data_IF_589529999989
#
_entry.id   IF_589529999989
#
_cell.length_a   1.000
_cell.length_b   1.000
_cell.length_c   1.000
_cell.angle_alpha   90.00
_cell.angle_beta   90.00
_cell.angle_gamma   90.00
#
_symmetry.space_group_name_H-M   'P 1'
#
loop_
_entity.id
_entity.type
_entity.pdbx_description
1 polymer ?
#
# COMPACT_ATOMS: atom_id res chain seq x y z
N UNK A 1 5.80 -28.56 -25.91
CA UNK A 1 5.08 -27.16 -25.51
C UNK A 1 5.40 -26.96 -23.98
N UNK A 2 5.68 -26.15 -23.78
CA UNK A 2 6.17 -25.65 -22.11
C UNK A 2 5.10 -25.30 -21.18
N UNK A 3 4.65 -26.27 -20.40
CA UNK A 3 3.54 -25.24 -19.38
C UNK A 3 4.34 -24.50 -18.35
N UNK A 4 4.31 -23.64 -18.53
CA UNK A 4 4.85 -22.08 -18.00
C UNK A 4 3.97 -22.17 -16.55
N UNK A 5 4.26 -22.20 -15.65
CA UNK A 5 4.02 -22.53 -14.22
C UNK A 5 3.92 -21.12 -13.76
N UNK A 6 2.44 -20.49 -14.45
CA UNK A 6 2.08 -18.59 -13.67
C UNK A 6 1.83 -18.63 -11.86
N UNK A 7 2.35 -19.71 -11.71
CA UNK A 7 2.15 -19.76 -9.67
C UNK A 7 3.45 -19.60 -8.95
N UNK A 8 4.47 -20.23 -9.36
CA UNK A 8 5.46 -19.82 -8.71
C UNK A 8 6.03 -18.06 -8.46
N UNK A 9 5.98 -17.54 -9.56
CA UNK A 9 6.06 -16.18 -9.69
C UNK A 9 4.73 -15.03 -9.05
N UNK A 10 3.99 -15.80 -8.66
CA UNK A 10 2.19 -14.98 -7.82
C UNK A 10 2.52 -14.70 -6.80
N UNK A 11 2.50 -13.13 -6.59
CA UNK A 11 2.41 -12.51 -5.14
C UNK A 11 1.28 -13.01 -4.18
N UNK A 12 1.96 -12.79 -3.02
CA UNK A 12 0.99 -13.69 -1.71
C UNK A 12 -0.80 -12.92 -2.16
N UNK A 13 -1.32 -13.51 -2.02
CA UNK A 13 -2.64 -13.17 -2.48
C UNK A 13 -3.68 -13.79 -0.83
N UNK A 14 -3.73 -12.92 -0.03
CA UNK A 14 -4.23 -13.47 1.21
C UNK A 14 -6.00 -12.94 1.35
N UNK A 15 -6.57 -13.82 1.38
CA UNK A 15 -8.16 -13.76 1.36
C UNK A 15 -8.67 -12.91 0.52
N UNK A 16 -8.19 -12.51 -0.66
CA UNK A 16 -8.66 -11.62 -1.78
C UNK A 16 -7.65 -10.00 -1.83
N UNK A 17 -7.09 -10.21 -0.93
CA UNK A 17 -6.80 -8.87 -0.74
C UNK A 17 -4.99 -9.13 -1.56
N UNK A 18 -4.52 -8.30 -2.68
CA UNK A 18 -3.52 -8.73 -3.21
C UNK A 18 -1.98 -7.67 -2.63
N UNK A 19 -1.30 -8.32 -2.58
CA UNK A 19 -0.21 -7.29 -2.01
C UNK A 19 0.27 -6.83 -0.55
N UNK A 20 1.46 -6.81 -0.08
CA UNK A 20 1.91 -6.66 1.54
C UNK A 20 1.36 -5.45 2.00
N UNK A 21 1.25 -4.19 0.83
CA UNK A 21 1.12 -2.89 1.42
C UNK A 21 -0.37 -2.86 1.78
N UNK A 22 -1.08 -3.54 1.18
CA UNK A 22 -2.77 -2.69 1.21
C UNK A 22 -2.78 -4.23 3.00
N UNK A 23 -2.49 -5.45 3.19
CA UNK A 23 -2.25 -6.48 4.49
C UNK A 23 -1.49 -5.46 5.73
N UNK A 24 -0.82 -4.64 5.55
CA UNK A 24 0.29 -4.19 6.08
C UNK A 24 -1.06 -2.93 7.23
N UNK A 25 -1.46 -2.75 6.26
CA UNK A 25 -2.33 -0.72 6.30
C UNK A 25 -3.83 -1.33 7.14
N UNK A 26 -4.14 -2.35 6.74
CA UNK A 26 -5.20 -3.45 7.68
C UNK A 26 -5.18 -3.46 8.80
N UNK A 27 -4.14 -4.15 9.04
CA UNK A 27 -3.51 -4.74 10.28
C UNK A 27 -3.06 -3.23 11.15
N UNK A 28 -1.72 -2.70 10.85
CA UNK A 28 -1.74 -1.28 11.75
C UNK A 28 -2.94 -0.56 11.77
N UNK A 29 -3.97 -0.24 10.50
CA UNK A 29 -4.85 0.44 11.24
C UNK A 29 -5.94 -0.06 12.00
N UNK A 30 -5.69 -1.60 12.26
CA UNK A 30 -7.22 -2.13 13.14
C UNK A 30 -6.25 -1.87 14.69
N UNK A 31 -4.92 -1.97 14.98
CA UNK A 31 -3.89 -2.04 16.20
C UNK A 31 -4.23 -0.29 16.76
N UNK A 32 -4.28 0.44 15.42
CA UNK A 32 -4.51 1.93 16.18
C UNK A 32 -6.07 2.38 16.06
N UNK A 33 -6.86 1.79 15.78
CA UNK A 33 -8.24 1.87 16.05
C UNK A 33 -8.53 1.21 17.25
N UNK A 34 -8.49 0.16 17.98
CA UNK A 34 -8.35 -0.10 18.56
C UNK A 34 -8.01 0.52 19.94
N UNK A 35 -6.82 1.13 19.97
CA UNK A 35 -6.12 2.06 21.05
C UNK A 35 -6.48 3.36 21.12
N UNK A 36 -7.33 3.83 19.65
CA UNK A 36 -8.08 5.13 19.91
C UNK A 36 -9.55 5.10 20.45
N UNK A 37 -9.92 3.69 19.93
CA UNK A 37 -11.29 3.60 20.49
C UNK A 37 -11.56 3.79 22.29
N UNK A 38 -10.38 2.66 22.88
CA UNK A 38 -9.75 2.62 23.98
C UNK A 38 -9.54 4.05 24.73
N UNK A 39 -9.12 4.70 24.43
CA UNK A 39 -8.28 6.19 25.31
C UNK A 39 -10.05 7.07 25.35
N UNK A 40 -10.82 7.08 23.55
CA UNK A 40 -11.63 8.30 23.75
C UNK A 40 -12.53 7.47 24.70
N UNK A 41 -13.18 6.12 24.23
CA UNK A 41 -13.94 5.15 25.54
C UNK A 41 -13.60 5.52 27.25
N UNK A 42 -12.33 5.24 27.45
CA UNK A 42 -11.57 5.86 28.59
C UNK A 42 -12.05 7.57 29.20
N UNK A 43 -11.60 8.66 28.46
CA UNK A 43 -12.20 10.02 28.27
C UNK A 43 -13.46 10.27 28.94
N UNK A 44 -14.32 9.69 28.10
CA UNK A 44 -16.26 10.08 27.73
C UNK A 44 -16.82 9.18 28.59
N UNK A 45 -16.20 8.20 29.75
CA UNK A 45 -16.90 7.91 30.46
C UNK A 45 -18.19 6.62 29.98
N UNK A 46 -17.83 6.36 28.31
CA UNK A 46 -18.62 5.65 27.32
C UNK A 46 -18.89 4.12 27.96
N UNK A 47 -19.78 3.35 27.65
CA UNK A 47 -19.45 2.28 28.23
C UNK A 47 -18.86 1.43 27.33
N UNK A 48 -17.77 0.33 27.46
CA UNK A 48 -16.53 -0.21 26.52
C UNK A 48 -17.94 -0.91 25.51
N UNK A 49 -18.69 -1.15 25.49
CA UNK A 49 -19.80 -2.02 24.40
C UNK A 49 -19.96 -0.90 23.40
N UNK A 50 -20.18 0.34 23.32
CA UNK A 50 -20.38 1.66 22.26
C UNK A 50 -18.83 1.39 21.69
N UNK A 51 -17.95 1.37 22.41
CA UNK A 51 -16.74 1.70 21.81
C UNK A 51 -16.38 0.34 21.15
N UNK A 52 -16.38 -0.68 21.26
CA UNK A 52 -15.99 -1.98 20.97
C UNK A 52 -17.41 -2.29 19.63
N UNK A 53 -18.34 -1.77 19.38
CA UNK A 53 -19.07 -1.69 18.24
C UNK A 53 -19.00 -0.61 17.09
N UNK A 54 -18.43 0.37 17.83
CA UNK A 54 -17.81 1.35 17.09
C UNK A 54 -16.36 0.76 16.12
N UNK A 55 -15.86 0.15 16.73
CA UNK A 55 -14.22 -0.56 16.26
C UNK A 55 -14.77 -1.42 15.64
N UNK A 56 -15.53 -2.33 15.59
CA UNK A 56 -16.20 -3.45 14.66
C UNK A 56 -16.24 -2.72 13.37
N UNK A 57 -17.46 -1.64 13.45
CA UNK A 57 -18.19 -0.98 12.15
C UNK A 57 -16.40 -0.48 11.48
N UNK A 58 -15.67 0.78 12.08
CA UNK A 58 -14.91 0.82 11.50
C UNK A 58 -14.05 0.26 10.82
N UNK A 59 -13.25 -0.79 11.08
CA UNK A 59 -12.72 -1.87 10.47
C UNK A 59 -13.34 -2.71 9.90
N UNK A 60 -14.80 -2.79 9.78
CA UNK A 60 -15.41 -3.85 8.72
C UNK A 60 -15.24 -2.31 7.41
N UNK A 61 -15.46 -1.37 7.80
CA UNK A 61 -15.40 -0.03 6.30
C UNK A 61 -14.32 -0.52 6.17
N UNK A 62 -13.79 -0.24 6.85
CA UNK A 62 -11.74 -0.11 6.35
C UNK A 62 -11.70 -1.18 5.31
N UNK A 63 -11.94 -2.44 5.76
CA UNK A 63 -11.67 -4.12 4.64
C UNK A 63 -12.47 -3.35 3.61
N UNK A 64 -13.49 -3.47 3.41
CA UNK A 64 -14.42 -3.01 1.93
C UNK A 64 -13.63 -2.31 1.33
N UNK A 65 -13.12 -0.84 2.10
CA UNK A 65 -12.42 0.01 0.91
C UNK A 65 -11.36 -0.64 0.52
N UNK A 66 -10.08 -1.60 1.29
CA UNK A 66 -9.12 -1.40 1.28
C UNK A 66 -9.54 -3.15 -0.14
N UNK A 67 -10.20 -4.19 0.20
CA UNK A 67 -10.13 -4.78 -0.26
C UNK A 67 -10.82 -4.33 -2.12
N UNK A 68 -11.39 -3.52 -2.16
CA UNK A 68 -11.54 -2.76 -3.44
C UNK A 68 -10.81 -2.06 -3.97
N UNK A 69 -10.17 -1.13 -3.26
CA UNK A 69 -8.30 -0.72 -3.78
C UNK A 69 -7.61 -1.82 -4.00
N UNK A 70 -7.47 -2.77 -3.66
CA UNK A 70 -6.53 -4.03 -4.07
C UNK A 70 -7.41 -4.49 -5.13
N UNK A 71 -8.60 -5.03 -5.43
CA UNK A 71 -8.92 -5.19 -6.72
C UNK A 71 -8.92 -4.11 -7.79
N UNK A 72 -8.74 -2.74 -7.50
CA UNK A 72 -8.33 -1.68 -8.59
C UNK A 72 -7.20 -1.77 -8.72
N UNK A 73 -6.20 -1.45 -7.86
CA UNK A 73 -4.85 -1.67 -8.35
C UNK A 73 -3.74 -2.52 -8.69
N UNK A 74 -4.45 -3.78 -8.04
CA UNK A 74 -3.51 -4.74 -7.97
C UNK A 74 -2.10 -4.31 -7.27
N UNK A 75 -1.20 -5.44 -6.72
CA UNK A 75 -0.23 -5.13 -5.54
C UNK A 75 0.95 -4.08 -5.98
N UNK A 76 0.93 -3.99 -7.26
CA UNK A 76 2.01 -3.13 -8.08
C UNK A 76 1.37 -1.61 -8.50
N UNK A 77 0.37 -1.46 -8.73
CA UNK A 77 0.02 -0.38 -9.24
C UNK A 77 -0.53 0.69 -8.02
N UNK A 78 -0.20 0.57 -6.44
CA UNK A 78 -0.07 1.62 -5.48
C UNK A 78 0.99 2.12 -6.01
N UNK A 79 2.12 1.41 -5.92
CA UNK A 79 3.60 2.07 -5.95
C UNK A 79 4.07 2.86 -7.58
N UNK A 80 3.14 2.12 -8.35
CA UNK A 80 3.47 2.66 -9.31
C UNK A 80 2.81 4.11 -9.97
N UNK A 81 1.32 4.87 -8.90
CA UNK A 81 0.83 5.74 -9.03
C UNK A 81 1.31 6.47 -8.20
N UNK A 82 2.45 6.17 -6.77
CA UNK A 82 3.01 6.32 -6.17
C UNK A 82 4.39 7.27 -7.03
N UNK A 83 4.72 6.42 -7.88
CA UNK A 83 5.79 6.67 -8.68
C UNK A 83 6.05 7.39 -9.94
N UNK A 84 4.25 7.58 -10.40
CA UNK A 84 4.37 8.51 -10.93
C UNK A 84 3.69 9.47 -10.90
N UNK A 85 3.09 9.81 -9.49
CA UNK A 85 3.39 11.09 -8.80
C UNK A 85 4.60 11.96 -8.29
N UNK A 86 5.48 11.32 -8.19
CA UNK A 86 7.30 11.35 -8.07
C UNK A 86 7.55 11.92 -9.15
N UNK A 87 7.43 11.48 -10.15
CA UNK A 87 8.48 11.72 -11.41
C UNK A 87 8.35 13.39 -12.04
N UNK A 88 9.38 14.02 -12.41
CA UNK A 88 9.69 15.25 -12.39
C UNK A 88 9.01 15.03 -13.78
N UNK A 89 8.34 16.15 -14.00
CA UNK A 89 7.67 16.56 -15.25
C UNK A 89 8.77 16.89 -16.55
N UNK A 90 9.47 17.46 -16.05
CA UNK A 90 10.57 17.59 -17.36
C UNK A 90 11.88 16.98 -16.92
N UNK A 91 12.75 16.26 -17.32
CA UNK A 91 14.23 15.76 -17.63
C UNK A 91 14.88 16.63 -18.63
N UNK A 92 15.31 17.84 -18.30
CA UNK A 92 16.64 18.23 -19.10
C UNK A 92 17.80 18.24 -18.93
N UNK A 93 18.60 17.70 -20.09
CA UNK A 93 19.56 18.21 -19.82
C UNK A 93 20.66 19.11 -20.46
N UNK A 94 20.87 20.27 -19.82
CA UNK A 94 21.45 21.40 -20.54
C UNK A 94 22.68 21.43 -21.27
N UNK A 95 23.63 20.39 -20.40
CA UNK A 95 24.82 20.28 -20.44
C UNK A 95 25.69 18.99 -21.36
N UNK A 96 26.24 19.25 -22.46
CA UNK A 96 27.09 17.87 -22.64
C UNK A 96 27.89 16.53 -22.10
N UNK A 97 28.08 17.62 -20.37
CA UNK A 97 29.03 17.17 -19.82
C UNK A 97 28.50 15.55 -19.08
N UNK A 98 26.83 15.69 -18.91
CA UNK A 98 25.97 14.16 -18.75
C UNK A 98 26.25 12.94 -19.54
N UNK A 99 26.52 13.35 -20.74
CA UNK A 99 27.00 12.45 -22.00
C UNK A 99 28.10 11.46 -22.35
N UNK A 100 29.13 12.66 -21.52
CA UNK A 100 30.71 12.70 -21.63
C UNK A 100 30.86 11.64 -20.71
N UNK A 101 30.50 12.03 -19.47
CA UNK A 101 30.24 10.78 -17.88
C UNK A 101 30.07 9.75 -18.55
N UNK A 102 28.63 9.79 -19.02
CA UNK A 102 28.38 8.03 -19.32
C UNK A 102 28.78 7.31 -20.41
N UNK A 103 29.95 8.07 -21.43
CA UNK A 103 30.71 7.04 -22.33
C UNK A 103 31.96 6.84 -21.87
N UNK A 104 32.17 7.72 -20.57
CA UNK A 104 33.57 7.15 -20.12
C UNK A 104 33.00 5.94 -19.41
N UNK A 105 31.99 6.02 -18.57
CA UNK A 105 31.34 4.56 -17.34
C UNK A 105 31.39 3.29 -18.76
N UNK A 106 30.91 3.59 -19.93
CA UNK A 106 31.14 2.16 -21.02
C UNK A 106 32.59 1.60 -20.87
N UNK A 107 33.90 2.71 -21.24
CA UNK A 107 35.12 2.18 -21.41
C UNK A 107 35.84 1.50 -20.42
N UNK A 108 35.05 1.56 -19.27
CA UNK A 108 36.09 0.73 -18.29
C UNK A 108 34.92 -0.78 -18.14
#
# INVERSE_FOLDING_TARGET
MYKVNKGVDRPPEVMGIRGMQYLTILGAGAVIMIILTAIICGISGLTPMYGFGIYLTLVMVLYTKLVGLSKKHGERGYKKNQAHKRMPTLITARDSSVYKALRQSTKK
#
